data_IF_605251135507
#
_entry.id   IF_605251135507
#
_cell.length_a   1.000
_cell.length_b   1.000
_cell.length_c   1.000
_cell.angle_alpha   90.00
_cell.angle_beta   90.00
_cell.angle_gamma   90.00
#
_symmetry.space_group_name_H-M   'P 1'
#
loop_
_entity.id
_entity.type
_entity.pdbx_description
1 polymer ?
#
# COMPACT_ATOMS: atom_id res chain seq x y z
N UNK A 1 -15.70 5.42 -20.25
CA UNK A 1 -14.48 5.00 -21.23
C UNK A 1 -14.06 4.23 -20.32
N UNK A 2 -13.80 2.48 -20.51
CA UNK A 2 -13.13 1.62 -19.81
C UNK A 2 -11.38 1.97 -19.97
N UNK A 3 -11.02 1.79 -19.06
CA UNK A 3 -9.18 2.19 -19.25
C UNK A 3 -8.70 0.82 -18.72
N UNK A 4 -7.69 0.18 -19.74
CA UNK A 4 -7.50 -1.22 -20.16
C UNK A 4 -6.14 -1.07 -19.75
N UNK A 5 -5.38 -2.14 -18.89
CA UNK A 5 -4.27 -2.27 -17.98
C UNK A 5 -3.56 -3.56 -18.81
N UNK A 6 -2.49 -3.53 -18.88
CA UNK A 6 -1.58 -4.90 -19.28
C UNK A 6 -0.88 -5.56 -18.46
N UNK A 7 -1.21 -6.43 -17.77
CA UNK A 7 -0.21 -6.90 -16.27
C UNK A 7 0.12 -8.58 -17.04
N UNK A 8 1.46 -8.78 -16.65
CA UNK A 8 2.11 -10.05 -17.23
C UNK A 8 2.19 -10.43 -15.13
N UNK A 9 1.75 -12.10 -15.35
CA UNK A 9 1.28 -12.91 -14.28
C UNK A 9 2.80 -13.98 -14.57
N UNK A 10 3.42 -14.63 -13.77
CA UNK A 10 3.83 -15.44 -13.58
C UNK A 10 2.55 -16.79 -14.05
N UNK A 11 2.93 -17.69 -14.87
CA UNK A 11 2.23 -18.89 -15.24
C UNK A 11 1.49 -19.64 -14.39
N UNK A 12 2.13 -19.95 -13.52
CA UNK A 12 1.32 -20.73 -11.74
C UNK A 12 -0.14 -19.72 -11.32
N UNK A 13 0.44 -18.40 -11.57
CA UNK A 13 -0.31 -17.25 -11.13
C UNK A 13 -1.41 -16.98 -11.51
N UNK A 14 -1.35 -17.37 -13.20
CA UNK A 14 -2.08 -17.03 -13.95
C UNK A 14 -3.67 -17.57 -13.38
N UNK A 15 -2.89 -19.11 -14.00
CA UNK A 15 -3.73 -20.58 -13.83
C UNK A 15 -4.35 -20.68 -12.40
N UNK A 16 -3.96 -20.30 -11.49
CA UNK A 16 -4.76 -19.83 -10.43
C UNK A 16 -5.65 -18.95 -10.20
N UNK A 17 -5.71 -17.72 -10.87
CA UNK A 17 -6.40 -17.01 -11.03
C UNK A 17 -7.52 -17.38 -12.11
N UNK A 18 -7.30 -18.05 -12.98
CA UNK A 18 -8.40 -18.45 -14.12
C UNK A 18 -9.13 -19.33 -13.39
N UNK A 19 -8.60 -20.49 -11.95
CA UNK A 19 -9.64 -21.15 -11.74
C UNK A 19 -10.52 -20.79 -10.46
N UNK A 20 -10.33 -19.65 -10.24
CA UNK A 20 -10.70 -18.70 -9.30
C UNK A 20 -11.72 -18.00 -9.62
N UNK A 21 -11.32 -17.40 -11.00
CA UNK A 21 -12.62 -16.83 -11.79
C UNK A 21 -13.84 -17.41 -12.44
N UNK A 22 -13.05 -19.04 -12.82
CA UNK A 22 -14.50 -19.78 -13.12
C UNK A 22 -15.13 -20.48 -12.19
N UNK A 23 -14.74 -20.50 -10.75
CA UNK A 23 -15.17 -20.79 -9.83
C UNK A 23 -16.37 -19.82 -9.43
N UNK A 24 -16.01 -18.64 -9.35
CA UNK A 24 -17.14 -17.80 -9.43
C UNK A 24 -17.88 -16.87 -10.41
N UNK A 25 -17.67 -17.64 -11.53
CA UNK A 25 -18.39 -17.51 -12.91
C UNK A 25 -18.27 -15.96 -13.13
N UNK A 26 -17.34 -15.75 -13.23
CA UNK A 26 -16.80 -14.13 -14.64
C UNK A 26 -15.29 -14.57 -14.80
N UNK A 27 -14.73 -13.26 -15.75
CA UNK A 27 -13.70 -13.51 -16.15
C UNK A 27 -12.78 -13.09 -15.64
N UNK A 28 -11.45 -13.69 -16.02
CA UNK A 28 -10.29 -13.12 -15.24
C UNK A 28 -10.02 -11.60 -15.25
N UNK A 29 -10.25 -10.94 -16.00
CA UNK A 29 -10.11 -9.55 -15.94
C UNK A 29 -11.15 -8.75 -14.92
N UNK A 30 -12.55 -9.40 -14.76
CA UNK A 30 -13.82 -8.98 -14.09
C UNK A 30 -13.17 -9.64 -12.47
N UNK A 31 -12.39 -10.76 -12.21
CA UNK A 31 -11.95 -10.93 -10.73
C UNK A 31 -10.86 -10.13 -10.50
N UNK A 32 -9.90 -10.12 -11.55
CA UNK A 32 -8.94 -9.18 -11.18
C UNK A 32 -9.15 -7.65 -10.99
N UNK A 33 -9.99 -7.13 -11.57
CA UNK A 33 -11.04 -5.96 -11.11
C UNK A 33 -11.51 -5.75 -9.75
N UNK A 34 -12.27 -6.68 -9.55
CA UNK A 34 -12.89 -6.76 -8.60
C UNK A 34 -11.84 -7.14 -7.19
N UNK A 35 -10.75 -7.55 -7.01
CA UNK A 35 -9.84 -7.74 -6.01
C UNK A 35 -8.98 -6.34 -5.69
N UNK A 36 -8.79 -5.74 -7.11
CA UNK A 36 -8.07 -4.22 -7.50
C UNK A 36 -8.93 -3.34 -6.50
N UNK A 37 -9.83 -3.36 -6.48
CA UNK A 37 -11.51 -2.65 -5.80
C UNK A 37 -11.33 -3.10 -4.66
N UNK A 38 -11.49 -4.03 -4.03
CA UNK A 38 -11.38 -4.87 -2.37
C UNK A 38 -9.87 -4.00 -2.15
N UNK A 39 -9.01 -4.28 -2.78
CA UNK A 39 -7.69 -3.44 -2.05
C UNK A 39 -7.89 -2.28 -1.80
N UNK A 40 -7.88 -1.44 -3.01
CA UNK A 40 -8.02 0.31 -2.92
C UNK A 40 -8.99 0.75 -1.81
N UNK A 41 -10.22 -0.07 -1.82
CA UNK A 41 -11.05 -0.09 -0.45
C UNK A 41 -10.71 -0.16 0.44
N UNK A 42 -10.04 -1.48 1.29
CA UNK A 42 -9.54 -1.75 2.61
C UNK A 42 -8.24 -0.49 2.71
N UNK A 43 -7.75 -0.53 1.39
CA UNK A 43 -6.68 0.64 1.72
C UNK A 43 -7.08 2.39 2.11
N UNK A 44 -7.95 2.40 1.35
CA UNK A 44 -8.82 4.16 1.71
C UNK A 44 -9.74 3.87 3.73
N UNK A 45 -10.19 2.15 4.11
CA UNK A 45 -10.61 2.22 4.67
C UNK A 45 -9.44 2.42 6.00
N UNK A 46 -8.50 1.71 5.61
CA UNK A 46 -7.01 1.78 6.62
C UNK A 46 -6.32 3.36 6.64
N UNK A 47 -6.49 4.63 5.50
CA UNK A 47 -5.80 5.58 5.82
C UNK A 47 -7.14 6.45 6.32
N UNK A 48 -7.93 6.34 6.59
CA UNK A 48 -9.05 6.77 7.06
C UNK A 48 -9.42 6.83 8.55
N UNK A 49 -9.05 5.00 9.14
CA UNK A 49 -8.87 5.08 10.50
C UNK A 49 -7.42 5.65 10.81
N UNK A 50 -6.40 5.75 9.95
CA UNK A 50 -4.95 6.06 10.81
C UNK A 50 -5.32 7.49 10.43
N UNK A 51 -5.90 8.11 9.82
CA UNK A 51 -5.98 9.82 9.72
C UNK A 51 -6.66 10.01 11.48
N UNK A 52 -7.82 8.96 12.06
CA UNK A 52 -8.76 9.51 13.04
C UNK A 52 -7.88 9.46 14.00
N UNK A 53 -7.02 8.30 13.94
CA UNK A 53 -6.55 7.83 15.17
C UNK A 53 -5.25 9.14 15.57
N UNK A 54 -4.68 9.11 14.52
CA UNK A 54 -3.56 10.51 14.51
C UNK A 54 -3.97 11.76 15.34
N UNK A 55 -5.42 12.16 15.02
CA UNK A 55 -6.31 13.35 15.10
C UNK A 55 -6.40 13.24 16.90
N UNK A 56 -6.83 12.01 16.75
CA UNK A 56 -7.33 11.56 19.00
C UNK A 56 -5.83 11.17 19.33
N UNK A 57 -4.64 11.07 19.23
CA UNK A 57 -3.98 10.94 19.92
C UNK A 57 -3.24 12.37 19.47
N UNK A 58 -2.99 13.18 19.50
CA UNK A 58 -2.68 14.87 18.64
C UNK A 58 -3.63 15.39 19.64
N UNK A 59 -5.17 15.00 19.42
CA UNK A 59 -5.84 15.90 20.97
C UNK A 59 -5.40 15.56 22.07
N UNK A 60 -5.18 14.10 22.51
CA UNK A 60 -5.26 13.70 23.72
C UNK A 60 -3.55 14.03 24.22
N UNK A 61 -2.49 14.20 23.21
CA UNK A 61 -0.99 14.68 23.87
C UNK A 61 -0.43 15.32 22.92
N UNK A 62 -0.79 16.64 22.59
CA UNK A 62 -0.20 17.83 21.57
C UNK A 62 1.55 17.59 21.91
N UNK A 63 1.76 17.40 22.48
CA UNK A 63 3.29 17.59 22.79
C UNK A 63 3.96 16.73 22.78
N UNK A 64 3.73 15.29 22.92
CA UNK A 64 4.37 13.93 22.46
C UNK A 64 3.97 13.65 21.22
N UNK A 65 2.84 14.00 20.91
CA UNK A 65 2.59 13.93 19.20
C UNK A 65 3.70 14.47 18.65
N UNK A 66 4.05 16.05 18.59
CA UNK A 66 4.94 16.92 17.84
C UNK A 66 6.18 16.22 18.39
N UNK A 67 6.45 15.62 19.24
CA UNK A 67 7.82 14.73 19.57
C UNK A 67 7.88 13.57 18.66
N UNK A 68 7.35 12.80 18.80
CA UNK A 68 7.30 11.47 18.35
C UNK A 68 7.16 11.94 16.94
N UNK A 69 6.71 12.70 16.14
CA UNK A 69 6.46 13.03 14.81
C UNK A 69 8.19 13.72 14.42
N UNK A 70 8.79 14.63 15.20
CA UNK A 70 10.38 14.93 14.97
C UNK A 70 11.19 13.61 14.71
N UNK A 71 11.06 12.94 16.15
CA UNK A 71 11.88 11.92 16.12
C UNK A 71 11.85 11.09 14.91
N UNK A 72 10.55 10.43 14.11
CA UNK A 72 10.21 9.93 13.23
C UNK A 72 10.62 10.81 11.79
N UNK A 73 10.58 11.89 11.81
CA UNK A 73 11.17 12.33 10.65
C UNK A 73 12.80 12.33 10.52
N UNK A 74 13.31 12.45 11.83
CA UNK A 74 14.73 12.42 11.68
C UNK A 74 15.25 11.19 11.47
N UNK A 75 14.69 9.94 11.84
CA UNK A 75 14.80 8.46 11.55
C UNK A 75 14.86 8.03 9.96
N UNK A 76 13.77 8.71 9.51
CA UNK A 76 13.51 8.92 7.90
C UNK A 76 14.49 9.34 7.30
N UNK A 77 14.95 10.41 7.29
CA UNK A 77 16.06 11.12 6.69
C UNK A 77 17.62 10.09 7.02
N UNK A 78 17.89 9.82 8.26
CA UNK A 78 18.77 9.05 8.60
C UNK A 78 18.95 8.21 7.70
N UNK A 79 17.84 6.91 7.43
CA UNK A 79 17.37 5.64 6.92
C UNK A 79 17.79 6.29 4.93
N UNK A 80 16.76 7.20 4.71
CA UNK A 80 17.44 7.94 3.78
C UNK A 80 18.79 8.31 2.52
N UNK A 81 19.60 8.84 3.96
CA UNK A 81 20.70 9.07 3.51
C UNK A 81 21.91 7.42 3.65
N UNK A 82 21.57 6.82 4.47
CA UNK A 82 22.02 5.61 4.61
C UNK A 82 21.88 4.75 3.79
N UNK A 83 20.87 4.64 2.91
CA UNK A 83 20.18 4.24 1.20
C UNK A 83 21.21 4.44 0.41
N UNK A 84 21.32 6.35 0.39
CA UNK A 84 21.61 7.17 -0.56
C UNK A 84 23.95 6.47 -0.50
N UNK A 85 24.29 6.70 0.78
CA UNK A 85 25.77 6.06 0.57
C UNK A 85 25.63 5.04 0.15
N UNK A 86 24.94 3.72 0.88
CA UNK A 86 25.13 2.50 0.38
C UNK A 86 24.92 2.39 -1.33
N UNK A 87 24.00 2.88 -1.97
CA UNK A 87 24.08 3.34 -3.15
C UNK A 87 25.42 3.92 -4.25
N UNK A 88 26.17 4.80 -3.43
CA UNK A 88 27.01 5.40 -3.85
C UNK A 88 28.32 4.88 -3.66
N UNK A 89 28.21 3.84 -3.00
CA UNK A 89 29.83 2.61 -2.59
C UNK A 89 29.41 1.57 -3.20
N UNK A 90 28.48 1.61 -3.45
CA UNK A 90 27.95 0.20 -4.40
C UNK A 90 28.38 0.49 -6.46
N UNK A 91 29.04 1.35 -6.73
CA UNK A 91 29.21 1.93 -7.75
C UNK A 91 31.03 1.79 -7.76
#
# INVERSE_FOLDING_TARGET
MIQKFSVSLPDDVYELVQNMAAREGTTVSGFLARLAKQRADADRASREWLARRIEQDRAADPEGYDRRRAEIRERMHAAKQAAAAKKAGAA
#
